data_IF_306909421973
#
_entry.id   IF_306909421973
#
_cell.length_a   1.000
_cell.length_b   1.000
_cell.length_c   1.000
_cell.angle_alpha   90.00
_cell.angle_beta   90.00
_cell.angle_gamma   90.00
#
_symmetry.space_group_name_H-M   'P 1'
#
loop_
_entity.id
_entity.type
_entity.pdbx_description
1 polymer ?
#
# COMPACT_ATOMS: atom_id res chain seq x y z
N UNK A 1 19.81 6.66 35.24
CA UNK A 1 18.51 5.84 34.58
C UNK A 1 17.44 7.44 34.62
N UNK A 2 16.78 7.18 33.78
CA UNK A 2 15.75 8.64 33.96
C UNK A 2 14.39 7.99 34.72
N UNK A 3 13.55 8.38 35.11
CA UNK A 3 12.32 7.72 34.92
C UNK A 3 11.30 8.24 33.76
N UNK A 4 10.14 7.61 33.89
CA UNK A 4 9.82 7.56 32.65
C UNK A 4 8.89 8.78 32.26
N UNK A 5 8.52 9.86 32.70
CA UNK A 5 8.50 11.47 32.89
C UNK A 5 9.52 11.51 31.84
N UNK A 6 10.70 11.86 32.65
CA UNK A 6 11.54 12.73 31.83
C UNK A 6 12.49 11.77 30.68
N UNK A 7 12.10 10.32 30.35
CA UNK A 7 12.07 9.44 28.90
C UNK A 7 11.12 9.68 27.98
N UNK A 8 9.68 10.43 28.50
CA UNK A 8 8.76 10.92 27.90
C UNK A 8 9.39 12.26 27.07
N UNK A 9 9.67 12.94 27.74
CA UNK A 9 9.86 14.42 27.55
C UNK A 9 11.35 14.82 26.62
N UNK A 10 12.03 13.56 26.61
CA UNK A 10 13.46 13.73 26.00
C UNK A 10 12.90 13.43 24.78
N UNK A 11 12.05 12.31 24.61
CA UNK A 11 11.41 11.44 23.22
C UNK A 11 10.61 12.44 22.72
N UNK A 12 9.88 13.64 23.12
CA UNK A 12 9.23 14.56 22.81
C UNK A 12 10.13 15.84 22.21
N UNK A 13 11.21 15.79 23.25
CA UNK A 13 12.26 17.01 22.51
C UNK A 13 13.14 16.71 21.45
N UNK A 14 13.77 15.44 21.08
CA UNK A 14 14.26 14.87 19.84
C UNK A 14 13.33 14.78 19.00
N UNK A 15 11.79 14.15 19.28
CA UNK A 15 11.32 14.49 18.28
C UNK A 15 10.89 15.58 17.02
N UNK A 16 10.45 16.56 18.09
CA UNK A 16 10.62 17.83 17.61
C UNK A 16 11.69 18.55 17.20
N UNK A 17 13.12 18.14 17.44
CA UNK A 17 14.13 18.42 16.33
C UNK A 17 14.23 17.23 15.14
N UNK A 18 14.04 16.20 14.88
CA UNK A 18 13.70 15.86 13.64
C UNK A 18 12.66 16.34 12.63
N UNK A 19 11.92 16.70 13.20
CA UNK A 19 10.88 17.45 12.55
C UNK A 19 11.40 19.11 12.18
N UNK A 20 12.11 19.64 12.51
CA UNK A 20 12.76 20.79 12.25
C UNK A 20 13.79 20.28 11.16
N UNK A 21 14.71 19.39 11.13
CA UNK A 21 16.01 19.09 10.65
C UNK A 21 15.04 18.46 9.04
N UNK A 22 14.10 17.63 9.26
CA UNK A 22 13.26 17.18 7.83
C UNK A 22 13.03 18.36 6.85
N UNK A 23 12.11 19.36 7.61
CA UNK A 23 11.36 20.67 6.64
C UNK A 23 12.93 21.61 6.73
N UNK A 24 13.96 21.93 6.72
CA UNK A 24 15.23 22.35 6.82
C UNK A 24 16.19 21.71 5.55
N UNK A 25 16.32 19.97 5.64
CA UNK A 25 16.53 19.61 4.79
C UNK A 25 15.57 19.25 3.49
N UNK A 26 14.53 19.50 3.89
CA UNK A 26 13.53 20.07 2.01
C UNK A 26 13.63 20.58 1.38
N UNK A 27 13.52 21.90 2.29
CA UNK A 27 13.90 22.99 1.71
C UNK A 27 15.05 23.05 0.74
N UNK A 28 15.92 22.55 1.44
CA UNK A 28 17.75 22.52 0.56
C UNK A 28 17.47 21.56 -0.41
N UNK A 29 16.80 20.29 -0.67
CA UNK A 29 17.01 19.67 -1.76
C UNK A 29 16.16 20.22 -2.94
N UNK A 30 15.23 21.68 -2.61
CA UNK A 30 14.85 21.67 -3.60
C UNK A 30 15.77 22.64 -4.65
N UNK A 31 16.69 23.35 -3.95
CA UNK A 31 18.20 23.93 -4.45
C UNK A 31 19.19 23.14 -4.85
N UNK A 32 19.34 21.58 -4.53
CA UNK A 32 19.73 21.44 -5.35
C UNK A 32 20.03 19.70 -5.90
N UNK A 33 20.11 19.88 -7.44
CA UNK A 33 19.43 18.90 -8.14
C UNK A 33 20.54 17.64 -7.95
N UNK A 34 21.68 17.71 -7.77
CA UNK A 34 22.79 16.69 -7.83
C UNK A 34 23.69 16.32 -6.18
N UNK A 35 22.63 16.67 -5.50
CA UNK A 35 23.07 16.16 -3.92
C UNK A 35 21.82 15.39 -3.43
N UNK A 36 20.79 15.40 -4.94
CA UNK A 36 19.36 14.52 -4.12
C UNK A 36 19.83 13.13 -3.53
N UNK A 37 20.43 12.28 -4.03
CA UNK A 37 20.66 10.54 -2.90
C UNK A 37 20.70 10.79 -1.94
N UNK A 38 22.22 11.21 -1.85
CA UNK A 38 22.73 11.75 -0.30
C UNK A 38 22.22 12.67 0.62
N UNK A 39 21.10 13.45 0.07
CA UNK A 39 20.26 14.36 1.17
C UNK A 39 18.57 13.00 1.33
N UNK A 40 18.66 12.52 0.35
CA UNK A 40 17.11 11.31 0.35
C UNK A 40 17.46 10.37 1.35
N UNK A 41 18.92 10.07 1.96
CA UNK A 41 19.55 9.09 2.74
C UNK A 41 19.39 9.86 4.13
N UNK A 42 19.99 10.57 4.07
CA UNK A 42 20.00 11.51 5.68
C UNK A 42 17.90 12.00 6.18
N UNK A 43 17.13 12.54 4.87
CA UNK A 43 16.30 12.20 4.96
C UNK A 43 15.40 11.48 5.30
N UNK A 44 15.72 10.37 5.05
CA UNK A 44 15.25 8.67 5.46
C UNK A 44 15.46 8.60 7.30
N UNK A 45 16.68 8.61 6.91
CA UNK A 45 17.21 8.54 8.47
C UNK A 45 16.80 9.46 9.63
N UNK A 46 16.60 10.45 9.34
CA UNK A 46 16.13 11.33 10.60
C UNK A 46 14.86 11.37 10.71
N UNK A 47 13.54 10.87 9.27
CA UNK A 47 12.86 10.33 9.49
C UNK A 47 12.10 9.12 10.31
N UNK A 48 13.19 8.24 10.06
CA UNK A 48 13.18 6.81 10.42
C UNK A 48 13.44 6.99 12.20
N UNK A 49 14.16 8.11 12.51
CA UNK A 49 14.79 7.92 14.16
C UNK A 49 13.46 9.00 14.55
N UNK A 50 13.08 9.90 14.13
CA UNK A 50 11.43 10.20 14.37
C UNK A 50 10.71 9.60 14.92
N UNK A 51 10.24 8.84 14.02
CA UNK A 51 9.23 7.52 13.93
C UNK A 51 9.39 6.90 15.18
N UNK A 52 10.71 6.58 15.72
CA UNK A 52 11.29 5.87 16.47
C UNK A 52 11.05 6.17 17.97
N UNK A 53 11.35 7.24 18.07
CA UNK A 53 11.17 8.38 19.25
C UNK A 53 9.66 8.40 19.41
N UNK A 54 8.76 8.72 18.92
CA UNK A 54 7.12 8.84 18.58
C UNK A 54 6.62 7.57 19.52
N UNK A 55 7.65 6.17 18.51
CA UNK A 55 7.10 4.89 18.78
C UNK A 55 7.56 4.72 20.71
N UNK A 56 8.53 4.89 20.84
CA UNK A 56 9.19 4.86 22.76
C UNK A 56 7.92 6.01 23.51
N UNK A 57 7.85 7.16 23.05
CA UNK A 57 7.56 8.11 23.60
C UNK A 57 5.63 7.61 23.94
N UNK A 58 4.78 7.07 22.91
CA UNK A 58 3.86 6.41 23.23
C UNK A 58 3.57 5.20 24.22
N UNK A 59 4.42 4.30 23.86
CA UNK A 59 4.61 2.77 24.80
C UNK A 59 5.14 3.56 25.90
N UNK A 60 6.20 4.72 26.43
CA UNK A 60 6.02 5.17 27.94
C UNK A 60 5.03 5.81 28.38
N UNK A 61 4.14 6.80 27.53
CA UNK A 61 3.18 6.95 28.24
C UNK A 61 1.53 6.18 28.70
N UNK A 62 1.32 4.89 28.34
CA UNK A 62 0.83 3.67 28.21
C UNK A 62 1.29 3.17 29.21
N UNK A 63 2.49 3.07 29.18
CA UNK A 63 3.40 2.28 30.95
C UNK A 63 3.40 3.34 32.14
N UNK A 64 2.98 4.94 32.06
CA UNK A 64 2.73 5.64 33.07
C UNK A 64 1.20 5.19 33.27
N UNK A 65 0.31 5.35 32.19
CA UNK A 65 -0.86 5.16 32.93
C UNK A 65 -1.75 3.86 33.21
N UNK A 66 -1.18 3.04 33.39
CA UNK A 66 -0.55 1.16 34.02
C UNK A 66 -0.23 1.20 35.03
N UNK A 67 -0.34 1.97 36.13
CA UNK A 67 0.33 2.24 37.31
C UNK A 67 1.67 1.46 37.77
N UNK A 68 2.46 1.42 36.61
CA UNK A 68 3.77 0.81 36.72
C UNK A 68 5.34 1.84 36.96
N UNK A 69 5.15 2.67 38.45
CA UNK A 69 5.87 2.94 38.95
C UNK A 69 7.07 2.76 39.14
N UNK A 70 7.34 1.23 39.16
CA UNK A 70 8.64 0.73 39.56
C UNK A 70 9.83 0.59 38.73
N UNK A 71 9.38 0.42 37.22
CA UNK A 71 10.38 0.31 35.79
C UNK A 71 11.34 1.26 35.54
N UNK A 72 12.57 0.91 36.05
CA UNK A 72 14.16 2.25 36.07
C UNK A 72 14.13 2.14 33.99
N UNK A 73 13.95 2.85 33.87
CA UNK A 73 14.16 1.92 32.02
C UNK A 73 15.13 3.33 31.58
N UNK A 74 16.29 2.56 31.40
CA UNK A 74 18.13 3.04 31.01
C UNK A 74 17.41 3.48 29.35
N UNK A 75 16.94 4.48 29.19
CA UNK A 75 17.15 5.33 27.54
C UNK A 75 18.52 5.84 27.68
N UNK A 76 19.52 5.20 26.30
CA UNK A 76 20.69 5.61 26.23
C UNK A 76 20.62 6.78 25.20
N UNK A 77 20.26 8.20 25.67
CA UNK A 77 19.85 9.21 24.79
C UNK A 77 20.76 10.24 24.74
N UNK A 78 21.84 10.46 25.68
CA UNK A 78 22.83 11.60 25.29
C UNK A 78 23.09 12.30 23.94
N UNK A 79 23.52 11.17 23.45
CA UNK A 79 24.55 11.30 22.04
C UNK A 79 23.24 11.68 20.92
N UNK A 80 22.22 11.54 20.74
CA UNK A 80 20.88 11.65 19.40
C UNK A 80 21.16 13.31 19.82
N UNK A 81 20.32 13.89 20.60
CA UNK A 81 20.01 14.96 20.39
C UNK A 81 20.89 15.95 20.41
N UNK A 82 22.20 15.82 20.39
CA UNK A 82 23.38 16.42 19.83
C UNK A 82 23.67 15.97 17.99
N UNK A 83 23.36 14.76 17.75
CA UNK A 83 23.85 14.52 16.33
C UNK A 83 22.02 15.32 15.38
N UNK A 84 21.61 15.63 16.08
CA UNK A 84 20.37 16.07 15.42
C UNK A 84 20.29 17.62 15.20
N UNK A 85 20.99 18.13 16.05
CA UNK A 85 20.99 19.38 16.34
C UNK A 85 22.42 19.95 15.49
N UNK A 86 23.41 18.87 15.07
CA UNK A 86 23.88 19.42 14.17
C UNK A 86 24.13 19.21 12.51
N UNK A 87 22.74 18.44 12.60
CA UNK A 87 22.33 17.88 11.20
C UNK A 87 21.35 19.43 10.88
N UNK A 88 20.50 20.07 11.68
CA UNK A 88 19.98 20.99 11.68
C UNK A 88 21.09 22.12 11.64
N UNK A 89 21.97 22.41 12.61
CA UNK A 89 22.94 23.64 12.19
C UNK A 89 23.37 23.88 10.79
N UNK A 90 24.03 22.19 10.07
CA UNK A 90 24.97 21.88 9.26
C UNK A 90 23.17 22.25 7.93
N UNK A 91 22.35 21.73 7.93
CA UNK A 91 21.37 21.98 6.89
C UNK A 91 21.10 24.02 7.23
N UNK A 92 20.49 24.48 8.17
CA UNK A 92 20.75 25.65 8.08
C UNK A 92 21.83 26.62 7.83
N UNK A 93 23.50 26.31 8.16
CA UNK A 93 24.51 26.76 7.11
C UNK A 93 24.38 26.87 6.02
N UNK A 94 24.35 25.65 5.63
CA UNK A 94 24.11 25.43 4.04
C UNK A 94 23.27 26.33 3.18
N UNK A 95 22.01 26.19 3.77
CA UNK A 95 20.88 27.38 3.30
C UNK A 95 21.35 28.70 3.38
N UNK A 96 21.75 29.24 4.58
CA UNK A 96 22.13 30.61 4.68
C UNK A 96 23.32 30.88 3.91
N UNK A 97 24.27 30.21 3.41
CA UNK A 97 25.34 30.95 2.74
C UNK A 97 24.64 30.82 1.16
N UNK A 98 23.84 29.99 1.19
CA UNK A 98 23.13 29.91 -0.41
C UNK A 98 22.99 31.05 -1.08
N UNK A 99 22.40 31.99 -0.21
CA UNK A 99 22.47 33.48 -0.94
C UNK A 99 24.09 33.98 -1.53
N UNK A 100 25.33 33.34 -1.74
CA UNK A 100 26.17 34.21 -2.50
C UNK A 100 26.67 32.95 -3.40
N UNK A 101 26.18 33.17 -4.26
CA UNK A 101 26.84 32.09 -5.81
C UNK A 101 26.82 30.68 -6.07
N UNK A 102 26.03 30.13 -6.64
CA UNK A 102 25.26 29.11 -7.40
C UNK A 102 26.45 28.08 -7.43
N UNK A 103 28.08 28.39 -7.17
CA UNK A 103 29.29 27.96 -7.77
C UNK A 103 29.96 26.83 -6.13
N UNK A 104 29.48 28.01 -5.46
CA UNK A 104 29.99 27.62 -3.65
C UNK A 104 29.31 26.64 -3.19
N UNK A 105 28.36 26.59 -3.62
CA UNK A 105 27.18 25.53 -3.17
C UNK A 105 27.54 24.37 -3.41
N UNK A 106 28.07 24.11 -4.61
CA UNK A 106 28.71 22.49 -5.10
C UNK A 106 29.77 22.25 -3.90
N UNK A 107 30.63 23.07 -4.34
CA UNK A 107 32.03 22.90 -3.22
C UNK A 107 31.68 23.07 -1.71
N UNK A 108 30.85 23.33 -1.19
CA UNK A 108 30.19 23.48 0.09
C UNK A 108 29.38 22.04 0.39
N UNK A 109 28.72 21.46 -0.27
CA UNK A 109 28.55 20.21 -0.22
C UNK A 109 29.28 19.04 -0.07
N UNK A 110 30.51 19.31 -1.22
CA UNK A 110 31.64 18.32 -1.53
C UNK A 110 32.36 18.65 -0.71
N UNK A 111 32.33 19.38 0.58
CA UNK A 111 33.21 19.26 1.51
C UNK A 111 32.51 18.77 3.11
N UNK A 112 31.16 19.17 2.95
CA UNK A 112 30.59 18.47 4.23
C UNK A 112 30.06 17.69 3.77
N UNK A 113 30.15 16.95 2.86
CA UNK A 113 29.86 15.53 2.51
C UNK A 113 30.06 13.95 3.10
N UNK A 114 31.50 13.90 3.98
CA UNK A 114 32.08 13.72 4.84
C UNK A 114 31.66 13.29 6.39
N UNK A 115 30.99 15.19 6.55
CA UNK A 115 30.62 15.27 7.60
C UNK A 115 29.23 14.47 7.77
N UNK A 116 28.66 14.82 6.72
CA UNK A 116 26.85 14.49 6.51
C UNK A 116 27.03 12.85 6.51
N UNK A 117 28.23 12.48 5.99
CA UNK A 117 27.91 10.54 5.87
C UNK A 117 28.33 9.73 7.58
N UNK A 118 29.37 11.22 8.13
CA UNK A 118 29.40 10.66 9.31
C UNK A 118 28.51 10.74 10.37
N UNK A 119 27.52 11.66 10.44
CA UNK A 119 26.41 12.16 10.92
C UNK A 119 25.12 11.08 10.62
N UNK A 120 25.06 10.23 9.21
CA UNK A 120 24.19 9.39 9.06
C UNK A 120 25.08 8.30 9.52
N UNK A 121 25.93 7.90 9.72
CA UNK A 121 26.35 6.41 10.23
C UNK A 121 26.05 6.82 12.17
N UNK A 122 26.29 7.99 12.90
CA UNK A 122 25.70 7.84 13.92
C UNK A 122 24.52 7.84 14.19
N UNK A 123 23.40 8.65 13.39
CA UNK A 123 22.11 8.22 13.36
C UNK A 123 21.73 6.69 13.60
N UNK A 124 22.36 6.01 12.29
CA UNK A 124 22.38 4.36 12.59
C UNK A 124 22.13 3.82 13.56
N UNK A 125 23.57 4.35 14.27
CA UNK A 125 23.89 3.66 15.51
C UNK A 125 22.79 4.15 16.75
N UNK A 126 22.14 5.38 17.12
CA UNK A 126 21.28 5.58 17.34
C UNK A 126 20.22 5.02 17.33
N UNK A 127 19.77 4.36 16.02
CA UNK A 127 18.31 3.77 15.87
C UNK A 127 18.60 2.08 16.38
N UNK A 128 19.55 1.76 16.09
CA UNK A 128 19.54 0.58 16.76
C UNK A 128 19.58 0.27 18.11
N UNK A 129 20.19 1.71 19.03
CA UNK A 129 20.10 1.87 20.47
C UNK A 129 18.21 2.05 20.61
N UNK A 130 17.94 2.87 19.78
CA UNK A 130 16.52 3.08 20.24
C UNK A 130 15.60 1.78 20.14
N UNK A 131 16.01 0.89 18.88
CA UNK A 131 14.86 -0.75 18.64
C UNK A 131 15.31 -1.60 19.98
N UNK A 132 16.32 -1.42 20.61
CA UNK A 132 16.91 -2.39 21.48
C UNK A 132 15.94 -1.62 23.12
N UNK A 133 15.93 -0.69 22.97
CA UNK A 133 14.54 -0.21 23.90
C UNK A 133 13.05 -0.42 23.71
N UNK A 134 12.85 -0.51 22.24
CA UNK A 134 11.69 -0.97 21.69
C UNK A 134 11.14 -2.25 22.19
N UNK A 135 12.50 -2.99 21.37
CA UNK A 135 11.91 -4.35 22.16
C UNK A 135 11.99 -4.63 23.32
N UNK A 136 12.90 -3.91 24.45
CA UNK A 136 12.81 -4.43 25.77
C UNK A 136 11.31 -4.05 26.55
N UNK A 137 10.27 -2.69 26.14
CA UNK A 137 9.58 -2.42 26.19
C UNK A 137 8.25 -3.00 25.66
N UNK A 138 8.23 -3.88 24.35
CA UNK A 138 7.46 -4.37 23.97
C UNK A 138 6.84 -5.85 24.57
N UNK A 139 8.48 -6.45 24.65
CA UNK A 139 8.08 -7.71 25.64
C UNK A 139 7.48 -7.73 27.25
N UNK A 140 8.01 -6.34 27.20
CA UNK A 140 6.43 -6.21 28.78
C UNK A 140 5.53 -5.89 28.34
N UNK A 141 5.15 -5.72 27.36
CA UNK A 141 3.56 -5.15 26.69
C UNK A 141 2.49 -6.64 26.78
N UNK A 142 3.41 -7.66 25.67
CA UNK A 142 3.11 -9.03 25.53
C UNK A 142 2.23 -10.03 26.38
N UNK A 143 3.35 -9.60 27.83
CA UNK A 143 3.02 -10.77 28.62
C UNK A 143 1.49 -10.14 29.36
N UNK A 144 0.63 -9.67 29.01
CA UNK A 144 -0.53 -8.93 29.08
C UNK A 144 -1.40 -9.23 28.57
N UNK A 145 -1.40 -9.44 27.01
CA UNK A 145 -2.28 -9.35 25.90
C UNK A 145 -3.06 -10.57 25.64
N UNK A 146 -3.32 -11.94 25.66
CA UNK A 146 -3.13 -13.36 25.78
C UNK A 146 -5.12 -13.56 26.02
N UNK A 147 -5.15 -12.80 27.28
CA UNK A 147 -6.09 -13.18 28.03
C UNK A 147 -7.81 -12.71 27.61
N UNK A 148 -8.04 -11.79 26.49
CA UNK A 148 -9.30 -11.26 26.01
C UNK A 148 -9.20 -11.58 24.32
N UNK A 149 -8.75 -12.50 23.63
CA UNK A 149 -9.05 -12.57 22.52
C UNK A 149 -9.55 -14.73 22.51
N UNK A 150 -10.18 -14.99 23.49
CA UNK A 150 -10.74 -16.24 23.61
C UNK A 150 -12.49 -16.17 23.83
N UNK A 151 -12.55 -15.15 23.53
CA UNK A 151 -13.76 -14.77 23.78
C UNK A 151 -15.05 -14.73 23.05
N UNK A 152 -14.63 -13.56 21.49
CA UNK A 152 -15.00 -13.10 20.19
C UNK A 152 -15.27 -14.43 19.35
N UNK A 153 -14.56 -15.66 19.53
CA UNK A 153 -14.73 -16.32 18.23
C UNK A 153 -16.19 -17.09 18.39
N UNK A 154 -16.89 -17.26 19.86
CA UNK A 154 -18.19 -18.02 20.09
C UNK A 154 -19.47 -17.88 19.27
N UNK A 155 -19.40 -16.07 18.97
CA UNK A 155 -20.49 -15.51 18.60
C UNK A 155 -21.02 -15.38 16.98
N UNK A 156 -20.24 -15.74 16.27
CA UNK A 156 -19.74 -15.57 14.88
C UNK A 156 -20.85 -16.98 14.08
N UNK A 157 -20.93 -18.17 14.56
CA UNK A 157 -21.34 -19.48 14.06
C UNK A 157 -22.95 -19.36 13.43
N UNK A 158 -23.63 -18.56 13.68
CA UNK A 158 -25.35 -19.01 13.86
C UNK A 158 -25.86 -18.36 12.39
N UNK A 159 -25.52 -18.03 11.34
CA UNK A 159 -26.18 -17.44 10.44
C UNK A 159 -26.01 -17.26 8.98
N UNK A 160 -26.49 -18.21 7.93
CA UNK A 160 -25.98 -18.20 6.70
C UNK A 160 -27.02 -18.86 5.40
N UNK A 161 -27.58 -18.32 4.36
CA UNK A 161 -28.35 -19.32 3.51
C UNK A 161 -28.70 -18.33 2.47
N UNK A 162 -27.91 -17.72 1.31
CA UNK A 162 -28.27 -17.06 0.17
C UNK A 162 -29.30 -17.99 -1.23
N UNK A 163 -30.04 -16.89 -2.13
CA UNK A 163 -29.79 -17.29 -3.53
C UNK A 163 -29.67 -16.34 -4.63
N UNK A 164 -28.77 -17.37 -5.85
CA UNK A 164 -28.55 -16.75 -7.24
C UNK A 164 -27.99 -15.33 -7.56
N UNK A 165 -27.23 -14.92 -8.51
CA UNK A 165 -26.20 -14.15 -7.72
C UNK A 165 -25.75 -12.99 -8.79
N UNK A 166 -25.40 -13.50 -10.17
CA UNK A 166 -25.20 -12.60 -11.66
C UNK A 166 -26.28 -11.71 -12.18
N UNK A 167 -27.32 -12.00 -12.26
CA UNK A 167 -28.29 -11.57 -13.18
C UNK A 167 -28.28 -10.24 -13.79
N UNK A 168 -28.18 -9.12 -12.29
CA UNK A 168 -28.00 -7.79 -12.55
C UNK A 168 -26.44 -6.73 -13.08
N UNK A 169 -25.53 -7.48 -13.44
CA UNK A 169 -24.49 -6.65 -13.33
C UNK A 169 -24.60 -6.86 -15.20
N UNK A 170 -24.53 -6.01 -15.39
CA UNK A 170 -24.18 -5.45 -16.98
C UNK A 170 -23.31 -4.64 -16.80
N UNK A 171 -21.59 -4.75 -17.75
CA UNK A 171 -21.05 -3.34 -18.27
C UNK A 171 -21.64 -3.17 -19.29
N UNK A 172 -22.40 -2.33 -19.30
CA UNK A 172 -23.03 -1.23 -19.90
C UNK A 172 -21.65 0.14 -20.17
N UNK A 173 -21.51 -1.16 -22.27
CA UNK A 173 -21.28 0.57 -22.81
C UNK A 173 -22.59 1.48 -23.40
N UNK A 174 -23.09 2.52 -22.42
CA UNK A 174 -23.79 3.61 -22.92
C UNK A 174 -23.84 5.08 -22.44
N UNK A 175 -23.31 5.62 -22.89
CA UNK A 175 -23.17 7.29 -23.24
C UNK A 175 -24.61 7.88 -22.19
N UNK A 176 -23.86 8.80 -21.37
CA UNK A 176 -25.47 9.91 -20.50
C UNK A 176 -25.84 9.27 -19.33
N UNK A 177 -25.04 9.86 -18.52
CA UNK A 177 -25.68 10.76 -17.77
C UNK A 177 -26.77 9.76 -16.58
N UNK A 178 -26.46 9.14 -15.23
CA UNK A 178 -27.14 9.79 -13.88
C UNK A 178 -25.98 8.68 -12.72
N UNK A 179 -25.21 9.40 -12.21
CA UNK A 179 -23.60 8.70 -11.47
C UNK A 179 -24.80 8.35 -9.72
N UNK A 180 -25.51 7.48 -9.54
CA UNK A 180 -25.39 6.27 -8.60
C UNK A 180 -24.32 6.00 -8.36
N UNK A 181 -23.72 5.79 -7.04
CA UNK A 181 -22.15 5.17 -6.46
C UNK A 181 -22.56 3.81 -6.56
N UNK A 182 -23.62 3.21 -7.01
CA UNK A 182 -24.10 1.55 -7.24
C UNK A 182 -23.31 1.15 -7.85
N UNK A 183 -22.53 1.70 -9.18
CA UNK A 183 -22.71 1.01 -10.09
C UNK A 183 -20.75 1.06 -10.77
N UNK A 184 -20.15 1.37 -9.11
CA UNK A 184 -18.71 1.30 -9.55
C UNK A 184 -18.01 -0.27 -9.56
N UNK A 185 -17.41 -0.94 -10.93
CA UNK A 185 -16.67 -1.66 -10.70
C UNK A 185 -15.24 -1.55 -10.43
N UNK A 186 -14.90 -1.90 -9.29
CA UNK A 186 -13.22 -1.76 -9.27
C UNK A 186 -12.66 -2.64 -9.96
N UNK A 187 -11.34 -1.96 -10.26
CA UNK A 187 -10.13 -2.67 -11.05
C UNK A 187 -9.11 -3.32 -10.65
N UNK A 188 -8.52 -4.50 -10.71
CA UNK A 188 -7.65 -5.28 -10.75
C UNK A 188 -6.39 -4.63 -11.61
N UNK A 189 -5.42 -3.81 -11.78
CA UNK A 189 -4.44 -3.56 -12.69
C UNK A 189 -3.02 -4.20 -12.38
N UNK A 190 -2.74 -5.59 -13.55
CA UNK A 190 -2.06 -6.17 -13.35
C UNK A 190 -1.10 -5.79 -14.57
N UNK A 191 -1.01 -4.62 -15.16
CA UNK A 191 0.05 -4.29 -16.23
C UNK A 191 0.75 -3.87 -15.25
N UNK A 192 1.82 -3.92 -15.21
CA UNK A 192 2.79 -3.64 -14.09
C UNK A 192 4.43 -3.13 -14.67
N UNK A 193 4.51 -3.90 -15.84
CA UNK A 193 5.79 -3.71 -16.73
C UNK A 193 6.00 -2.55 -18.12
N UNK A 194 6.77 -1.58 -18.46
CA UNK A 194 6.72 -0.63 -19.14
C UNK A 194 7.00 -0.91 -20.34
N UNK A 195 7.76 -2.24 -20.59
CA UNK A 195 8.76 -3.19 -21.34
C UNK A 195 7.60 -3.65 -22.13
N UNK A 196 6.66 -4.35 -22.05
CA UNK A 196 5.74 -4.61 -22.54
C UNK A 196 4.97 -4.10 -23.86
N UNK A 197 4.99 -4.60 -24.89
CA UNK A 197 5.14 -4.01 -26.29
C UNK A 197 3.26 -3.61 -26.66
N UNK A 198 2.43 -4.19 -25.59
CA UNK A 198 0.94 -4.26 -25.76
C UNK A 198 0.33 -2.52 -25.53
N UNK A 199 1.17 -2.24 -24.13
CA UNK A 199 0.89 -1.01 -23.83
C UNK A 199 1.08 0.23 -24.24
N UNK A 200 1.16 0.98 -24.54
CA UNK A 200 0.56 2.39 -25.40
C UNK A 200 1.13 3.64 -24.53
N UNK A 201 2.62 4.13 -25.36
CA UNK A 201 3.10 4.81 -24.43
C UNK A 201 2.26 6.45 -23.33
N UNK A 202 1.26 6.30 -24.13
CA UNK A 202 0.24 7.58 -23.20
C UNK A 202 -0.34 6.90 -21.74
N UNK A 203 -0.67 5.37 -22.14
CA UNK A 203 -1.27 4.45 -20.84
C UNK A 203 -0.23 4.44 -19.78
N UNK A 204 1.58 4.26 -20.33
CA UNK A 204 2.62 4.04 -19.09
C UNK A 204 2.88 5.55 -18.53
N UNK A 205 3.10 6.94 -19.70
CA UNK A 205 3.09 7.55 -19.01
C UNK A 205 2.37 8.52 -18.04
N UNK A 206 0.63 8.33 -18.15
CA UNK A 206 -0.15 8.55 -17.37
C UNK A 206 -0.03 7.82 -15.50
N UNK A 207 0.27 6.51 -16.04
CA UNK A 207 0.35 5.64 -14.82
C UNK A 207 1.57 6.40 -14.11
N UNK A 208 2.43 6.13 -14.69
CA UNK A 208 3.97 7.17 -13.99
C UNK A 208 3.52 7.97 -12.99
N UNK A 209 2.87 9.06 -14.09
CA UNK A 209 2.46 10.55 -13.28
C UNK A 209 1.90 9.98 -12.14
N UNK A 210 0.45 9.14 -12.33
CA UNK A 210 -0.19 8.78 -11.23
C UNK A 210 0.46 8.10 -9.93
N UNK A 211 1.63 7.67 -9.95
CA UNK A 211 2.40 7.22 -8.92
C UNK A 211 3.45 8.15 -8.23
N UNK A 212 3.95 8.98 -9.15
CA UNK A 212 4.71 10.31 -8.97
C UNK A 212 3.92 10.91 -8.66
N UNK A 213 2.78 11.86 -8.52
CA UNK A 213 1.71 12.21 -7.60
C UNK A 213 1.46 11.52 -6.45
N UNK A 214 1.34 10.68 -6.43
CA UNK A 214 0.85 10.08 -4.94
C UNK A 214 1.93 10.13 -4.07
N UNK A 215 3.43 9.95 -4.80
CA UNK A 215 4.61 9.39 -4.09
C UNK A 215 5.14 11.12 -3.52
N UNK A 216 4.51 12.33 -4.37
CA UNK A 216 4.86 13.43 -3.78
C UNK A 216 3.92 13.87 -3.36
N UNK A 217 2.10 13.38 -2.95
CA UNK A 217 1.56 13.85 -1.81
C UNK A 217 0.50 15.36 -2.79
N UNK A 218 0.68 15.00 -4.15
CA UNK A 218 -0.23 15.87 -4.77
C UNK A 218 -1.66 15.12 -5.33
N UNK A 219 -2.42 15.48 -3.99
CA UNK A 219 -3.37 14.45 -4.19
C UNK A 219 -4.62 15.10 -5.18
N UNK A 220 -4.87 16.31 -5.43
CA UNK A 220 -5.63 17.33 -6.66
C UNK A 220 -5.32 16.77 -7.70
N UNK A 221 -3.83 16.44 -8.30
CA UNK A 221 -3.30 15.76 -9.28
C UNK A 221 -3.64 14.36 -9.55
N UNK A 222 -3.49 13.76 -8.13
CA UNK A 222 -3.83 12.16 -8.26
C UNK A 222 -5.53 12.05 -8.48
N UNK A 223 -6.54 13.04 -8.05
CA UNK A 223 -7.69 12.62 -8.35
C UNK A 223 -7.80 13.15 -9.79
N UNK A 224 -7.77 14.01 -10.63
CA UNK A 224 -7.34 14.64 -11.60
C UNK A 224 -7.40 13.53 -12.80
N UNK A 225 -5.71 12.87 -12.06
CA UNK A 225 -5.68 11.60 -13.34
C UNK A 225 -6.44 10.32 -13.30
N UNK A 226 -6.93 9.99 -11.70
CA UNK A 226 -7.68 8.85 -11.84
C UNK A 226 -9.28 9.48 -12.69
N UNK A 227 -9.18 10.39 -12.69
CA UNK A 227 -10.84 10.61 -13.19
C UNK A 227 -10.32 10.57 -14.73
N UNK A 228 -9.34 11.30 -15.42
CA UNK A 228 -8.62 11.29 -16.94
C UNK A 228 -8.81 9.47 -17.17
N UNK A 229 -8.20 8.90 -16.35
CA UNK A 229 -7.94 7.02 -16.69
C UNK A 229 -9.11 6.41 -17.04
N UNK A 230 -10.05 7.08 -15.98
CA UNK A 230 -11.31 6.40 -16.20
C UNK A 230 -12.01 6.86 -17.83
N UNK A 231 -12.37 8.26 -18.18
CA UNK A 231 -12.31 8.71 -18.98
C UNK A 231 -12.08 7.99 -20.47
N UNK A 232 -10.60 7.54 -20.26
CA UNK A 232 -9.61 8.13 -21.75
C UNK A 232 -9.52 6.55 -21.92
N UNK A 233 -9.40 5.63 -20.88
CA UNK A 233 -9.04 3.78 -20.92
C UNK A 233 -10.27 2.97 -20.20
N UNK A 234 -11.41 3.74 -19.39
CA UNK A 234 -12.42 3.19 -18.81
C UNK A 234 -12.17 1.91 -17.87
N UNK A 235 -10.84 2.50 -17.31
CA UNK A 235 -10.39 1.96 -15.99
C UNK A 235 -10.51 2.67 -14.58
N UNK A 236 -10.68 1.42 -13.20
CA UNK A 236 -10.59 2.39 -12.17
C UNK A 236 -8.97 2.49 -11.47
N UNK A 237 -8.04 3.34 -11.34
CA UNK A 237 -6.79 2.93 -11.23
C UNK A 237 -6.69 3.72 -10.01
N UNK A 238 -7.27 3.29 -9.01
CA UNK A 238 -7.39 3.92 -7.16
C UNK A 238 -6.32 3.11 -6.92
N UNK A 239 -6.19 1.47 -7.48
CA UNK A 239 -5.33 0.72 -6.94
C UNK A 239 -4.09 -0.08 -8.03
N UNK A 240 -3.67 1.44 -8.81
CA UNK A 240 -3.03 1.35 -9.14
C UNK A 240 -1.84 0.85 -9.22
N UNK A 241 -0.15 -0.28 -9.18
CA UNK A 241 0.80 0.36 -9.00
C UNK A 241 1.87 0.89 -9.83
N UNK A 242 2.54 1.39 -8.96
CA UNK A 242 3.74 2.00 -10.16
C UNK A 242 3.93 1.02 -11.01
N UNK A 243 3.98 1.39 -12.15
CA UNK A 243 4.61 0.34 -13.57
C UNK A 243 6.37 0.49 -13.71
N UNK A 244 7.10 -0.15 -14.04
CA UNK A 244 8.50 -0.25 -14.13
C UNK A 244 9.06 -1.14 -15.28
N UNK A 245 10.26 -0.86 -15.79
CA UNK A 245 10.53 -1.79 -16.54
C UNK A 245 11.33 -3.19 -16.04
N UNK A 246 11.08 -4.45 -16.34
CA UNK A 246 11.23 -5.88 -15.94
C UNK A 246 12.58 -5.54 -15.66
N UNK A 247 12.55 -6.62 -14.40
CA UNK A 247 14.16 -6.37 -13.39
C UNK A 247 14.40 -5.98 -12.44
N UNK A 248 13.20 -4.41 -13.04
CA UNK A 248 13.37 -3.69 -11.48
C UNK A 248 12.37 -4.46 -9.97
N UNK A 249 12.73 -3.93 -8.94
CA UNK A 249 12.06 -4.15 -7.62
C UNK A 249 10.60 -3.53 -7.44
N UNK A 250 9.52 -4.37 -7.60
CA UNK A 250 8.78 -3.71 -7.66
C UNK A 250 7.71 -4.04 -6.25
N UNK A 251 7.41 -2.93 -5.23
CA UNK A 251 6.72 -2.54 -4.12
C UNK A 251 5.19 -2.95 -4.29
N UNK A 252 4.38 -2.85 -4.96
CA UNK A 252 3.11 -2.58 -5.21
C UNK A 252 2.35 -2.08 -4.22
N UNK A 253 3.21 -0.78 -4.26
CA UNK A 253 2.50 0.50 -3.33
C UNK A 253 1.32 0.96 -4.28
N UNK A 254 0.37 1.10 -3.87
CA UNK A 254 -0.48 1.43 -4.78
C UNK A 254 -0.86 3.32 -4.14
N UNK A 255 -2.02 3.81 -4.32
CA UNK A 255 -2.28 5.74 -3.95
C UNK A 255 -2.61 5.44 -2.63
N UNK A 256 -3.69 4.42 -2.18
CA UNK A 256 -3.53 4.35 -0.96
C UNK A 256 -2.62 4.29 0.26
N UNK A 257 -1.99 3.36 -0.20
CA UNK A 257 -0.22 2.77 0.55
C UNK A 257 0.44 4.52 0.59
N UNK A 258 0.32 5.14 -0.40
CA UNK A 258 1.06 6.34 -0.15
C UNK A 258 0.26 7.06 0.47
N UNK A 259 -1.21 7.10 0.64
CA UNK A 259 -1.93 8.19 1.25
C UNK A 259 -1.37 8.29 2.82
N UNK A 260 -1.32 6.81 3.20
CA UNK A 260 -1.40 6.66 3.98
C UNK A 260 0.23 7.13 5.15
N UNK A 261 1.23 7.03 3.84
CA UNK A 261 2.60 7.32 4.49
C UNK A 261 3.35 8.66 3.93
N UNK A 262 1.92 9.50 3.62
CA UNK A 262 2.36 10.52 3.28
C UNK A 262 1.57 11.82 4.08
N UNK A 263 0.73 10.73 5.43
CA UNK A 263 -0.09 11.77 6.30
C UNK A 263 -1.10 12.25 5.96
N UNK A 264 -1.77 11.73 4.04
CA UNK A 264 -2.60 12.19 3.90
C UNK A 264 -4.30 12.88 5.03
N UNK A 265 -4.72 13.77 4.28
CA UNK A 265 -5.87 13.76 5.05
C UNK A 265 -6.78 12.84 4.98
N UNK A 266 -7.71 12.47 6.28
CA UNK A 266 -8.83 11.44 5.91
C UNK A 266 -9.57 11.60 4.95
N UNK A 267 -10.08 12.53 4.60
CA UNK A 267 -10.63 13.39 3.22
C UNK A 267 -10.32 12.35 1.66
N UNK A 268 -8.58 12.58 1.77
CA UNK A 268 -8.08 12.10 0.65
C UNK A 268 -8.64 10.31 0.33
N UNK A 269 -7.88 9.83 2.17
CA UNK A 269 -8.30 8.34 2.31
C UNK A 269 -9.25 8.13 2.07
N UNK A 270 -10.81 8.88 2.58
CA UNK A 270 -11.99 8.04 2.14
C UNK A 270 -12.51 8.44 0.40
N UNK A 271 -12.05 9.44 0.21
CA UNK A 271 -11.77 9.66 -1.36
C UNK A 271 -11.23 8.18 -2.07
N UNK A 272 -10.01 8.07 -2.11
CA UNK A 272 -9.90 7.03 -2.74
C UNK A 272 -10.54 5.53 -2.25
N UNK A 273 -10.81 5.67 -1.48
CA UNK A 273 -12.01 4.42 -0.98
C UNK A 273 -13.09 4.74 -2.11
N UNK A 274 -13.67 5.52 -2.52
CA UNK A 274 -14.99 5.90 -2.46
C UNK A 274 -14.45 5.92 -4.47
N UNK A 275 -13.23 5.92 -4.98
CA UNK A 275 -13.19 5.15 -6.33
C UNK A 275 -12.66 4.08 -5.92
N UNK A 276 -12.74 2.92 -5.37
CA UNK A 276 -12.65 2.07 -5.49
C UNK A 276 -11.15 1.25 -4.60
N UNK A 277 -10.64 2.11 -4.09
CA UNK A 277 -9.10 1.62 -3.71
C UNK A 277 -9.43 0.61 -2.57
N UNK A 278 -8.86 -0.21 -2.23
CA UNK A 278 -8.60 -1.54 -1.32
C UNK A 278 -7.94 -1.06 -0.07
N UNK A 279 -8.70 -1.74 1.39
CA UNK A 279 -7.82 -1.36 2.31
C UNK A 279 -7.32 -2.28 2.78
N UNK A 280 -7.41 -3.92 2.06
CA UNK A 280 -6.74 -5.45 2.35
C UNK A 280 -5.88 -5.43 1.28
N UNK A 281 -5.38 -4.77 0.32
CA UNK A 281 -4.25 -4.94 -0.59
C UNK A 281 -2.89 -4.91 0.66
N UNK A 282 -1.99 -5.43 0.20
CA UNK A 282 -0.85 -5.61 0.23
C UNK A 282 0.49 -5.32 -0.50
N UNK A 283 0.96 -4.64 -0.05
CA UNK A 283 2.38 -4.35 -0.57
C UNK A 283 3.23 -5.72 -0.71
N UNK A 284 3.94 -5.78 -1.98
CA UNK A 284 5.30 -6.89 -1.68
C UNK A 284 5.99 -6.43 -1.17
N UNK A 285 7.05 -5.49 -1.03
CA UNK A 285 7.94 -4.75 -0.16
C UNK A 285 7.88 -3.76 0.07
N UNK A 286 8.48 -3.30 1.59
CA UNK A 286 8.61 -2.13 1.62
C UNK A 286 9.71 -2.00 2.97
N UNK A 287 10.17 -0.74 3.31
CA UNK A 287 11.08 -0.53 3.96
C UNK A 287 11.01 -1.04 5.70
N UNK A 288 9.52 -0.97 6.03
CA UNK A 288 8.83 -1.53 7.31
C UNK A 288 9.41 -3.13 7.67
N UNK A 289 9.18 -3.19 8.77
CA UNK A 289 9.55 -4.82 9.44
C UNK A 289 8.62 -5.47 8.49
N UNK A 290 7.78 -5.60 8.21
CA UNK A 290 7.22 -6.31 7.10
C UNK A 290 7.23 -6.24 5.65
N UNK A 291 7.23 -7.14 4.85
CA UNK A 291 7.58 -6.65 3.17
C UNK A 291 6.08 -6.39 3.03
N UNK A 292 4.93 -6.92 3.07
CA UNK A 292 3.67 -7.28 2.67
C UNK A 292 2.63 -6.51 4.07
N UNK A 293 2.51 -5.06 3.71
CA UNK A 293 1.97 -4.67 4.47
C UNK A 293 0.50 -4.03 3.99
N UNK A 294 -0.71 -4.03 4.56
CA UNK A 294 -1.82 -3.05 4.28
C UNK A 294 -1.70 -1.86 4.46
N UNK A 295 -2.81 -0.79 4.33
CA UNK A 295 -2.72 0.54 4.51
C UNK A 295 -3.25 0.41 5.67
N UNK A 296 -4.03 -0.13 6.71
CA UNK A 296 -3.93 0.29 8.08
C UNK A 296 -2.69 -0.52 8.90
N UNK A 297 -2.11 -1.59 8.50
CA UNK A 297 -0.99 -2.23 9.18
C UNK A 297 0.21 -0.83 8.96
N UNK A 298 -0.09 -0.26 7.80
CA UNK A 298 1.07 0.70 7.32
C UNK A 298 0.77 2.13 8.37
N UNK A 299 -0.35 2.16 8.35
CA UNK A 299 -1.15 3.40 9.36
C UNK A 299 -0.58 2.98 10.92
N UNK A 300 -0.59 1.61 11.36
CA UNK A 300 -0.30 1.51 12.86
C UNK A 300 1.28 1.54 12.80
N UNK A 301 1.86 0.85 12.15
CA UNK A 301 3.47 1.67 11.25
C UNK A 301 3.96 2.67 12.23
N UNK A 302 3.33 3.20 10.87
CA UNK A 302 3.49 4.78 11.10
C UNK A 302 2.76 6.00 12.63
N UNK A 303 1.91 5.49 12.93
CA UNK A 303 0.78 5.78 14.29
C UNK A 303 0.06 6.90 13.72
N UNK A 304 -0.40 6.95 12.82
CA UNK A 304 -1.39 7.52 11.68
C UNK A 304 -2.88 7.09 12.66
N UNK A 305 -3.24 7.28 13.71
CA UNK A 305 -4.28 6.80 14.04
C UNK A 305 -5.18 7.36 13.98
N UNK A 306 -5.54 8.85 13.06
CA UNK A 306 -6.66 9.96 12.67
C UNK A 306 -7.25 8.42 11.21
N UNK A 307 -6.47 7.83 10.81
CA UNK A 307 -6.64 6.90 9.58
C UNK A 307 -6.97 5.66 10.10
N UNK A 308 -7.05 4.97 11.18
CA UNK A 308 -7.38 3.51 11.47
C UNK A 308 -8.93 3.27 11.28
N UNK A 309 -9.73 3.99 11.75
CA UNK A 309 -11.49 4.10 11.52
C UNK A 309 -11.91 3.85 10.28
N UNK A 310 -11.11 4.79 8.95
CA UNK A 310 -11.42 4.84 7.74
C UNK A 310 -11.03 3.86 6.76
N UNK A 311 -9.06 3.30 7.68
CA UNK A 311 -8.53 2.12 6.95
C UNK A 311 -9.21 1.12 7.54
N UNK A 312 -9.76 0.72 8.43
CA UNK A 312 -10.32 -0.58 8.76
C UNK A 312 -11.41 -1.26 7.89
N UNK A 313 -10.73 -2.60 7.70
CA UNK A 313 -11.40 -3.52 6.46
C UNK A 313 -12.70 -3.58 7.05
N UNK A 314 -13.53 -3.37 6.14
CA UNK A 314 -15.39 -4.00 6.48
C UNK A 314 -15.04 -5.28 5.56
N UNK A 315 -14.95 -6.21 5.98
CA UNK A 315 -15.18 -7.72 5.59
C UNK A 315 -16.53 -8.02 5.70
N UNK A 316 -17.06 -8.33 4.53
CA UNK A 316 -18.31 -8.29 4.30
C UNK A 316 -18.86 -9.71 3.44
N UNK A 317 -17.71 -10.38 3.29
CA UNK A 317 -17.75 -11.60 2.57
C UNK A 317 -16.37 -12.51 3.11
N UNK A 318 -16.85 -13.12 4.49
CA UNK A 318 -16.03 -14.03 5.48
C UNK A 318 -15.24 -15.12 4.96
N UNK A 319 -14.28 -15.30 4.58
CA UNK A 319 -13.76 -16.67 3.53
C UNK A 319 -12.67 -16.93 4.44
N UNK A 320 -12.31 -18.07 4.95
CA UNK A 320 -10.97 -18.70 5.18
C UNK A 320 -9.84 -18.62 4.24
N UNK A 321 -8.68 -18.06 4.92
CA UNK A 321 -7.75 -17.33 4.67
C UNK A 321 -6.70 -18.96 3.68
N UNK A 322 -7.20 -20.24 4.41
CA UNK A 322 -6.74 -21.57 3.62
C UNK A 322 -7.41 -21.56 2.49
N UNK A 323 -8.87 -20.98 1.98
CA UNK A 323 -10.04 -21.81 1.40
C UNK A 323 -9.27 -20.44 0.38
N UNK A 324 -9.40 -19.07 0.35
CA UNK A 324 -8.95 -18.26 -0.33
C UNK A 324 -7.95 -18.16 -0.92
N UNK A 325 -6.38 -19.11 -0.49
CA UNK A 325 -5.38 -19.39 -1.16
C UNK A 325 -5.56 -20.39 -2.35
N UNK A 326 -6.49 -21.35 -1.95
CA UNK A 326 -6.80 -22.27 -2.66
C UNK A 326 -7.91 -21.69 -4.36
N UNK A 327 -8.88 -20.88 -3.99
CA UNK A 327 -9.38 -20.12 -4.75
C UNK A 327 -8.52 -19.28 -5.79
N UNK A 328 -7.56 -18.42 -5.46
CA UNK A 328 -6.42 -17.57 -5.74
C UNK A 328 -5.83 -18.61 -6.42
N UNK A 329 -5.63 -19.66 -6.45
CA UNK A 329 -4.24 -20.69 -6.88
C UNK A 329 -5.12 -21.57 -8.30
N UNK A 330 -6.09 -21.33 -8.07
CA UNK A 330 -7.14 -22.01 -9.06
C UNK A 330 -6.75 -21.25 -10.12
N UNK A 331 -7.86 -19.95 -9.69
CA UNK A 331 -8.26 -18.62 -10.43
C UNK A 331 -7.13 -18.21 -11.40
N UNK A 332 -5.73 -18.39 -10.98
CA UNK A 332 -4.59 -18.03 -11.42
C UNK A 332 -4.47 -19.04 -12.20
N UNK A 333 -4.52 -20.31 -12.45
CA UNK A 333 -4.10 -21.31 -13.33
C UNK A 333 -5.35 -21.47 -14.50
N UNK A 334 -6.61 -20.98 -14.19
CA UNK A 334 -7.83 -20.49 -15.63
C UNK A 334 -7.18 -19.26 -16.20
N UNK A 335 -6.46 -18.44 -15.20
CA UNK A 335 -5.79 -17.45 -16.33
C UNK A 335 -4.62 -17.74 -17.31
N UNK A 336 -3.91 -18.46 -16.29
CA UNK A 336 -2.80 -18.83 -17.39
C UNK A 336 -2.93 -19.86 -18.78
N UNK A 337 -4.48 -20.92 -18.26
CA UNK A 337 -4.42 -22.11 -19.75
C UNK A 337 -5.23 -20.91 -20.58
N UNK A 338 -6.29 -19.79 -20.28
CA UNK A 338 -6.27 -19.12 -21.19
C UNK A 338 -5.86 -17.84 -21.87
N UNK A 339 -4.63 -17.77 -21.04
CA UNK A 339 -3.76 -16.28 -21.66
C UNK A 339 -2.44 -16.24 -21.40
N UNK A 340 -2.06 -17.58 -21.23
CA UNK A 340 -0.73 -18.05 -21.10
C UNK A 340 0.07 -16.87 -21.85
N UNK A 341 0.30 -16.93 -23.04
CA UNK A 341 1.48 -16.11 -23.71
C UNK A 341 0.98 -14.73 -23.09
N UNK A 342 0.17 -13.95 -23.08
CA UNK A 342 -0.04 -12.64 -22.64
C UNK A 342 0.54 -12.57 -21.35
N UNK A 343 0.23 -13.39 -20.15
CA UNK A 343 0.39 -13.43 -18.87
C UNK A 343 1.68 -13.39 -18.71
N UNK A 344 2.65 -14.37 -18.99
CA UNK A 344 3.82 -15.01 -18.78
C UNK A 344 4.56 -13.89 -19.65
N UNK A 345 4.17 -13.60 -20.91
CA UNK A 345 5.19 -12.50 -21.74
C UNK A 345 4.88 -10.77 -21.60
N UNK A 346 4.08 -10.71 -20.93
CA UNK A 346 3.82 -9.42 -20.27
C UNK A 346 4.55 -9.35 -18.46
N UNK A 347 4.38 -10.73 -17.58
CA UNK A 347 4.55 -10.85 -16.57
C UNK A 347 4.22 -10.16 -15.49
N UNK A 348 2.59 -10.48 -15.92
CA UNK A 348 1.16 -9.84 -15.35
C UNK A 348 0.98 -9.85 -13.65
N UNK A 349 1.04 -8.91 -13.27
CA UNK A 349 0.29 -9.32 -11.55
C UNK A 349 -1.09 -9.23 -11.81
N UNK A 350 -1.21 -10.69 -11.30
CA UNK A 350 -2.29 -11.45 -11.42
C UNK A 350 -2.96 -11.46 -9.85
N UNK A 351 -4.62 -11.26 -9.89
CA UNK A 351 -5.71 -10.71 -9.19
C UNK A 351 -5.47 -11.60 -7.60
N UNK A 352 -5.01 -10.88 -6.61
CA UNK A 352 -5.11 -10.86 -5.13
C UNK A 352 -6.68 -11.17 -4.81
N UNK A 353 -6.88 -12.56 -3.87
CA UNK A 353 -8.61 -12.46 -4.12
C UNK A 353 -8.76 -12.02 -2.33
N UNK A 354 -7.95 -11.63 -1.64
CA UNK A 354 -7.95 -10.39 -0.09
C UNK A 354 -8.95 -9.63 -0.22
N UNK A 355 -8.65 -8.87 -1.24
CA UNK A 355 -9.85 -7.45 -1.41
C UNK A 355 -11.41 -8.07 -1.86
N UNK A 356 -11.54 -9.39 -2.14
CA UNK A 356 -12.78 -9.34 -2.43
C UNK A 356 -13.63 -9.50 -0.88
N UNK A 357 -12.95 -9.79 -0.20
CA UNK A 357 -13.54 -10.06 1.12
C UNK A 357 -14.33 -8.67 2.21
N UNK A 358 -13.52 -7.46 1.56
CA UNK A 358 -14.29 -6.17 1.63
C UNK A 358 -15.50 -5.92 0.75
N UNK A 359 -15.63 -6.77 -0.30
CA UNK A 359 -17.35 -6.59 -0.92
C UNK A 359 -18.45 -7.40 -0.96
N UNK A 360 -19.00 -6.30 -0.80
CA UNK A 360 -20.67 -7.44 -0.69
C UNK A 360 -20.90 -8.08 -1.97
N UNK A 361 -20.63 -8.91 -2.41
CA UNK A 361 -20.30 -9.63 -3.66
C UNK A 361 -20.24 -8.80 -4.62
N UNK A 362 -19.86 -7.80 -5.02
CA UNK A 362 -19.78 -6.89 -6.18
C UNK A 362 -18.45 -7.83 -6.72
N UNK A 363 -18.16 -7.28 -7.82
CA UNK A 363 -17.26 -7.88 -8.88
C UNK A 363 -16.34 -6.79 -9.06
N UNK A 364 -15.05 -8.02 -9.51
CA UNK A 364 -13.82 -6.75 -9.70
C UNK A 364 -13.69 -7.52 -11.01
N UNK A 365 -13.00 -5.87 -12.00
CA UNK A 365 -12.83 -6.47 -13.32
C UNK A 365 -11.05 -6.26 -13.55
N UNK A 366 -10.57 -7.40 -14.08
CA UNK A 366 -8.96 -7.53 -14.40
C UNK A 366 -8.97 -7.76 -15.86
N UNK A 367 -8.44 -6.50 -16.19
CA UNK A 367 -8.68 -6.11 -17.64
C UNK A 367 -6.85 -6.52 -18.46
N UNK A 368 -7.47 -7.14 -19.25
CA UNK A 368 -5.85 -7.86 -20.06
C UNK A 368 -5.70 -7.18 -21.34
N UNK A 369 -4.79 -6.42 -21.86
CA UNK A 369 -4.58 -5.28 -22.83
C UNK A 369 -4.05 -6.50 -23.87
N UNK A 370 -4.84 -7.04 -25.09
CA UNK A 370 -4.46 -7.46 -25.97
C UNK A 370 -5.03 -7.22 -27.39
N UNK A 371 -5.23 -7.89 -28.47
CA UNK A 371 -5.70 -7.07 -29.74
C UNK A 371 -7.66 -7.30 -29.93
N UNK A 372 -7.85 -7.79 -28.47
CA UNK A 372 -9.50 -7.92 -28.34
C UNK A 372 -9.86 -6.59 -27.63
N UNK A 373 -10.28 -5.89 -27.83
CA UNK A 373 -10.75 -4.63 -27.02
C UNK A 373 -11.92 -5.22 -25.65
N UNK A 374 -11.58 -5.05 -24.77
CA UNK A 374 -12.47 -5.34 -23.34
C UNK A 374 -12.47 -6.48 -23.04
N UNK A 375 -10.86 -7.44 -23.17
CA UNK A 375 -10.37 -8.73 -22.86
C UNK A 375 -9.77 -8.61 -21.83
N UNK A 376 -10.55 -9.48 -20.50
CA UNK A 376 -10.65 -10.04 -19.57
C UNK A 376 -10.81 -10.14 -18.14
N UNK A 377 -11.49 -10.40 -16.94
CA UNK A 377 -11.97 -11.51 -16.57
C UNK A 377 -13.04 -10.24 -15.51
N UNK A 378 -13.80 -10.96 -15.40
CA UNK A 378 -15.19 -10.01 -14.15
C UNK A 378 -15.05 -11.09 -13.07
N UNK A 379 -14.57 -11.01 -11.86
CA UNK A 379 -14.92 -11.97 -10.54
C UNK A 379 -15.24 -11.25 -9.72
N UNK A 380 -15.66 -12.41 -8.58
CA UNK A 380 -16.37 -12.31 -7.10
C UNK A 380 -16.30 -13.33 -6.65
N UNK A 381 -16.25 -13.13 -5.45
CA UNK A 381 -16.92 -14.25 -4.47
C UNK A 381 -18.44 -14.65 -3.88
N UNK A 382 -18.77 -15.60 -4.20
CA UNK A 382 -19.98 -15.66 -3.79
C UNK A 382 -20.16 -16.75 -2.67
N UNK A 383 -20.30 -16.52 -1.62
CA UNK A 383 -19.42 -17.76 0.10
C UNK A 383 -18.21 -18.02 0.09
N UNK A 384 -18.40 -19.46 -0.15
CA UNK A 384 -16.48 -19.66 -0.75
C UNK A 384 -16.47 -20.11 -2.11
N UNK A 385 -17.36 -19.87 -3.03
CA UNK A 385 -16.76 -20.14 -4.45
C UNK A 385 -16.43 -18.88 -4.90
N UNK A 386 -15.73 -18.79 -5.97
CA UNK A 386 -15.03 -17.54 -6.67
C UNK A 386 -15.61 -18.02 -8.08
N UNK A 387 -16.62 -17.15 -8.83
CA UNK A 387 -17.37 -16.53 -9.96
C UNK A 387 -16.56 -15.82 -10.67
N UNK A 388 -16.29 -16.26 -11.56
CA UNK A 388 -15.32 -15.82 -12.97
C UNK A 388 -16.18 -15.79 -14.26
N UNK A 389 -16.29 -14.60 -14.88
CA UNK A 389 -16.93 -14.47 -16.39
C UNK A 389 -15.22 -13.79 -16.84
N UNK A 390 -14.98 -14.91 -18.07
CA UNK A 390 -13.86 -13.93 -19.04
C UNK A 390 -14.97 -13.74 -19.96
N UNK A 391 -14.14 -12.68 -20.87
CA UNK A 391 -14.80 -11.47 -21.34
C UNK A 391 -13.75 -11.30 -22.83
N UNK A 392 -13.69 -11.47 -24.12
CA UNK A 392 -12.98 -11.37 -25.46
C UNK A 392 -11.80 -11.86 -25.35
N UNK A 393 -11.59 -13.09 -24.61
CA UNK A 393 -9.79 -13.34 -24.32
C UNK A 393 -9.71 -14.68 -25.57
N UNK A 394 -10.37 -15.11 -26.46
CA UNK A 394 -9.78 -15.81 -27.12
C UNK A 394 -10.79 -15.46 -28.67
N UNK A 395 -12.43 -14.74 -28.88
CA UNK A 395 -12.75 -13.12 -29.50
C UNK A 395 -13.67 -12.97 -29.39
N UNK A 396 -14.01 -11.66 -30.35
CA UNK A 396 -14.58 -10.40 -29.77
C UNK A 396 -15.87 -11.09 -29.71
N UNK A 397 -16.60 -10.86 -28.40
CA UNK A 397 -18.07 -10.92 -28.24
C UNK A 397 -18.21 -12.63 -27.41
N UNK A 398 -17.01 -12.99 -27.46
CA UNK A 398 -16.64 -14.22 -26.61
C UNK A 398 -16.93 -14.06 -25.21
N UNK A 399 -18.02 -14.67 -24.47
CA UNK A 399 -17.60 -15.18 -22.93
C UNK A 399 -17.98 -15.92 -22.46
N UNK A 400 -17.02 -16.57 -21.56
CA UNK A 400 -16.88 -17.74 -20.73
C UNK A 400 -17.48 -17.82 -19.24
N UNK A 401 -18.14 -18.08 -18.31
CA UNK A 401 -18.35 -18.60 -17.04
C UNK A 401 -17.89 -19.58 -16.43
N UNK A 402 -17.30 -19.64 -15.29
CA UNK A 402 -16.52 -20.31 -14.14
C UNK A 402 -16.96 -20.24 -13.01
N UNK A 403 -17.18 -21.33 -12.20
CA UNK A 403 -17.04 -21.05 -11.27
C UNK A 403 -16.03 -22.27 -10.49
N UNK A 404 -15.35 -21.26 -9.16
CA UNK A 404 -13.96 -21.82 -9.29
C UNK A 404 -14.48 -22.46 -8.06
N UNK A 405 -13.59 -23.77 -7.05
CA UNK A 405 -14.56 -24.13 -5.91
C UNK A 405 -13.32 -24.30 -5.40
N UNK A 406 -13.14 -24.64 -4.14
CA UNK A 406 -11.79 -25.22 -3.29
C UNK A 406 -10.55 -26.50 -4.13
N UNK A 407 -11.81 -27.22 -4.72
CA UNK A 407 -10.73 -28.19 -5.80
C UNK A 407 -10.82 -28.41 -7.09
N UNK A 408 -11.80 -27.67 -7.52
CA UNK A 408 -12.11 -27.88 -9.15
C UNK A 408 -12.29 -26.33 -9.86
N UNK A 409 -12.29 -26.36 -11.23
CA UNK A 409 -13.00 -25.48 -11.97
C UNK A 409 -14.18 -26.04 -12.70
N UNK A 410 -15.41 -25.26 -12.76
CA UNK A 410 -16.32 -25.43 -13.30
C UNK A 410 -16.62 -24.62 -14.55
N UNK A 411 -16.89 -25.12 -15.72
CA UNK A 411 -17.65 -24.35 -16.95
C UNK A 411 -19.12 -24.48 -16.73
N UNK A 412 -19.65 -23.18 -16.74
CA UNK A 412 -21.20 -22.97 -16.88
C UNK A 412 -21.60 -23.06 -18.17
N UNK A 413 -21.88 -23.82 -18.72
CA UNK A 413 -22.28 -23.52 -19.47
C UNK A 413 -23.98 -22.86 -19.47
N UNK A 414 -24.02 -21.78 -20.05
CA UNK A 414 -25.31 -21.40 -20.32
C UNK A 414 -26.33 -22.39 -21.29
N UNK A 415 -27.14 -23.25 -20.63
CA UNK A 415 -27.88 -23.59 -21.05
C UNK A 415 -28.66 -23.32 -22.41
N UNK A 416 -28.55 -23.03 -23.71
CA UNK A 416 -29.25 -23.42 -24.72
C UNK A 416 -28.94 -25.21 -25.19
N UNK A 417 -29.55 -25.93 -24.53
CA UNK A 417 -29.84 -27.54 -25.41
C UNK A 417 -28.59 -28.20 -25.15
N UNK A 418 -28.11 -29.76 -24.05
CA UNK A 418 -27.82 -30.71 -24.15
C UNK A 418 -25.95 -31.11 -24.39
N UNK A 419 -25.80 -31.35 -23.28
CA UNK A 419 -23.93 -31.44 -22.75
C UNK A 419 -23.58 -31.81 -22.29
N UNK A 420 -23.35 -32.38 -20.84
CA UNK A 420 -22.07 -32.37 -19.79
C UNK A 420 -20.46 -32.63 -20.43
N UNK A 421 -20.19 -32.01 -20.94
CA UNK A 421 -18.68 -32.48 -21.80
C UNK A 421 -17.75 -32.26 -20.54
N UNK A 422 -17.44 -33.54 -20.09
CA UNK A 422 -15.90 -33.79 -18.84
C UNK A 422 -15.02 -33.33 -19.86
N UNK A 423 -14.11 -32.84 -19.22
CA UNK A 423 -12.74 -32.36 -19.57
C UNK A 423 -11.80 -32.83 -18.61
N UNK A 424 -11.66 -34.26 -18.87
CA UNK A 424 -10.56 -35.40 -18.30
C UNK A 424 -8.92 -34.43 -19.13
N UNK A 425 -8.24 -33.88 -18.11
CA UNK A 425 -7.15 -33.64 -18.35
C UNK A 425 -5.99 -34.90 -17.72
N UNK A 426 -5.01 -34.97 -19.03
CA UNK A 426 -4.05 -35.80 -18.54
C UNK A 426 -2.65 -35.08 -18.39
#
# INVERSE_FOLDING_TARGET
MCDIISAISFAAGAASLCIKAIDSLKKFSHGVRNAEDDLREVVIRVQSSYNLLEMIRGLLIELKESNAHELAIAVPVDGLKETLQRILDMASDVYRNSRRIRFWRKLIWSLERSEALELVGRLTQHQDQLMHVLQAISIISQLRSQTSIARMIKEATDTAVSPDAFSEITLVKEETGEVGSDNLIRTWIGHVHTDVGQLADPYCSMRNDLADAAYFGAWDDVFDILERAKQRFDEHWANATRIKPRGDAMSYWTPMHQAVYMRAPRGVVERLIALGGFRTLRTKWTEFPYPNVTPLELAHLLKETELYDVLCPVIRNPVPATVLTGLEALFHKLIRQEAEHLVDTSAMYLPLLEPLTELDSKAVWFPIQCENEGAGYLYRLDGRDLMVRSRNMRSVGEECAYVVTEEEIYIVNGDDDEGVGLVAGE
#
